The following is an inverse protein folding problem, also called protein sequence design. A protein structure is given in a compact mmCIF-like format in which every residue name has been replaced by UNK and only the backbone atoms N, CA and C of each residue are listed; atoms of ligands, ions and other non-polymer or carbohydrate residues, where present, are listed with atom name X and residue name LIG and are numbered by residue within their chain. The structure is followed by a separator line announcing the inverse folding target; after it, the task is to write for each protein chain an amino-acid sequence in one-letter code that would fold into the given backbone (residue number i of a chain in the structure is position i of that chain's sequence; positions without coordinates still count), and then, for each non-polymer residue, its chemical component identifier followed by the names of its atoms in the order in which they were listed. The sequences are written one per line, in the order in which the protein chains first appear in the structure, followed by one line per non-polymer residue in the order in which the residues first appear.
data_IF_486399704825
#
_entry.id   IF_486399704825
#
_cell.length_a   1.000
_cell.length_b   1.000
_cell.length_c   1.000
_cell.angle_alpha   90.00
_cell.angle_beta   90.00
_cell.angle_gamma   90.00
#
_symmetry.space_group_name_H-M   'P 1'
#
loop_
_entity.id
_entity.type
_entity.pdbx_description
1 polymer ?
#
# COMPACT_ATOMS: atom_id res chain seq x y z
N UNK A 1 5.87 -12.23 9.97
CA UNK A 1 5.84 -13.39 11.18
C UNK A 1 5.12 -14.11 10.37
N UNK A 2 5.06 -15.24 9.23
CA UNK A 2 4.49 -15.72 8.68
C UNK A 2 4.00 -17.41 9.27
N UNK A 3 2.70 -17.87 8.47
CA UNK A 3 1.77 -18.47 10.09
C UNK A 3 2.14 -19.64 10.28
N UNK A 4 2.67 -20.27 11.11
CA UNK A 4 3.24 -21.71 11.62
C UNK A 4 1.93 -22.85 11.73
N UNK A 5 0.96 -22.43 11.46
CA UNK A 5 -0.15 -23.48 10.80
C UNK A 5 -1.32 -23.09 10.31
N UNK A 6 -1.44 -23.09 8.94
CA UNK A 6 -2.51 -23.10 8.38
C UNK A 6 -2.07 -23.60 6.53
N UNK A 7 -2.92 -24.57 6.25
CA UNK A 7 -3.60 -24.95 4.91
C UNK A 7 -3.28 -24.06 3.92
N UNK A 8 -4.14 -24.32 3.16
CA UNK A 8 -4.24 -23.00 1.72
C UNK A 8 -4.82 -21.72 1.93
N UNK A 9 -3.39 -21.10 1.72
CA UNK A 9 -3.64 -19.61 1.72
C UNK A 9 -4.25 -19.16 0.98
N UNK A 10 -5.03 -17.79 1.15
CA UNK A 10 -6.01 -16.67 -0.04
C UNK A 10 -4.78 -16.71 -1.34
N UNK A 11 -5.56 -16.89 -2.11
CA UNK A 11 -4.33 -16.20 -3.77
C UNK A 11 -5.68 -14.44 -3.74
N UNK A 12 -3.88 -13.81 -3.75
CA UNK A 12 -4.20 -12.20 -4.19
C UNK A 12 -4.03 -12.07 -5.72
N UNK A 13 -4.52 -11.18 -6.30
CA UNK A 13 -4.31 -10.92 -7.64
C UNK A 13 -3.26 -9.74 -7.99
N UNK A 14 -2.29 -9.74 -8.30
CA UNK A 14 -1.35 -8.73 -8.57
C UNK A 14 -2.10 -7.53 -9.04
N UNK A 15 -2.23 -6.26 -9.10
CA UNK A 15 -2.41 -5.20 -9.53
C UNK A 15 -1.58 -4.99 -10.89
N UNK A 16 -0.21 -5.18 -10.65
CA UNK A 16 0.89 -4.88 -11.81
C UNK A 16 0.41 -5.64 -12.90
N UNK A 17 0.64 -6.57 -12.81
CA UNK A 17 1.06 -8.25 -13.75
C UNK A 17 -0.03 -9.43 -13.64
N UNK A 18 -1.33 -9.06 -13.29
CA UNK A 18 -2.26 -9.86 -12.91
C UNK A 18 -2.14 -11.69 -11.99
N UNK A 19 -1.07 -11.62 -11.78
CA UNK A 19 -0.57 -12.94 -11.59
C UNK A 19 -1.31 -13.54 -10.22
N UNK A 20 -1.92 -14.47 -9.61
CA UNK A 20 -1.90 -14.65 -8.49
C UNK A 20 -0.82 -15.07 -7.62
N UNK A 21 -1.13 -14.48 -6.42
CA UNK A 21 0.23 -14.47 -5.11
C UNK A 21 -0.70 -15.08 -4.29
N UNK A 22 -0.20 -16.11 -3.32
CA UNK A 22 -0.58 -16.23 -1.98
C UNK A 22 -0.51 -14.79 -0.91
N UNK A 23 -1.24 -14.79 0.15
CA UNK A 23 -1.41 -13.68 0.45
C UNK A 23 -0.26 -13.36 1.58
N UNK A 24 0.57 -14.53 2.02
CA UNK A 24 1.40 -14.06 2.69
C UNK A 24 2.74 -13.95 2.00
N UNK A 25 2.69 -13.95 0.68
CA UNK A 25 4.05 -13.54 -0.20
C UNK A 25 3.49 -12.45 -0.49
N UNK A 26 2.11 -11.82 -0.83
CA UNK A 26 1.54 -10.83 -1.68
C UNK A 26 2.40 -9.67 -0.97
N UNK A 27 2.56 -8.75 -1.63
CA UNK A 27 3.37 -7.14 -0.93
C UNK A 27 2.05 -6.33 -0.89
N UNK A 28 1.37 -6.24 0.48
CA UNK A 28 0.17 -5.24 0.76
C UNK A 28 1.08 -3.78 0.09
N UNK A 29 0.22 -2.90 -0.03
CA UNK A 29 0.85 -1.46 -0.18
C UNK A 29 -0.50 -0.59 -0.39
N UNK A 30 -0.57 0.41 0.82
CA UNK A 30 -1.81 1.56 0.98
C UNK A 30 -1.60 2.32 -0.05
N UNK A 31 -2.21 2.71 -0.92
CA UNK A 31 -2.42 3.80 -1.73
C UNK A 31 -3.03 4.97 -1.57
N UNK A 32 -3.16 6.19 -0.79
CA UNK A 32 -3.89 6.77 -0.26
C UNK A 32 -4.45 8.12 -1.91
N UNK A 33 -5.48 7.98 -2.09
CA UNK A 33 -6.15 8.69 -3.25
C UNK A 33 -6.93 10.11 -3.12
N UNK A 34 -6.49 11.24 -3.07
CA UNK A 34 -7.43 12.01 -3.07
C UNK A 34 -7.97 12.71 -4.69
N UNK A 35 -9.27 12.75 -4.38
CA UNK A 35 -10.27 13.07 -5.43
C UNK A 35 -10.35 14.93 -5.36
N UNK A 36 -10.68 15.57 -6.16
CA UNK A 36 -11.17 17.12 -5.94
C UNK A 36 -11.61 17.29 -7.25
N UNK A 37 -12.87 17.94 -6.95
CA UNK A 37 -13.05 18.84 -7.89
C UNK A 37 -12.49 20.24 -8.48
N UNK A 38 -12.39 20.58 -9.69
CA UNK A 38 -11.20 21.45 -10.06
C UNK A 38 -11.84 22.75 -10.00
N UNK A 39 -12.81 22.68 -8.83
CA UNK A 39 -13.57 23.90 -8.53
C UNK A 39 -12.71 24.68 -7.48
N UNK A 40 -12.12 26.06 -8.10
CA UNK A 40 -11.31 27.14 -7.42
C UNK A 40 -11.92 27.72 -6.09
N UNK A 41 -13.70 27.17 -6.18
CA UNK A 41 -14.71 28.44 -5.23
C UNK A 41 -14.72 27.62 -4.01
N UNK A 42 -15.35 28.42 -3.10
CA UNK A 42 -16.03 27.46 -2.16
C UNK A 42 -16.33 26.03 -1.68
N UNK A 43 -16.91 25.39 -2.46
CA UNK A 43 -17.94 24.46 -2.39
C UNK A 43 -16.35 23.35 -3.09
N UNK A 44 -15.52 23.48 -3.35
CA UNK A 44 -14.80 22.44 -3.68
C UNK A 44 -14.85 20.92 -2.33
N UNK A 45 -14.90 20.17 -3.11
CA UNK A 45 -15.79 19.07 -2.46
C UNK A 45 -14.35 18.04 -2.50
N UNK A 46 -13.50 17.40 -1.31
CA UNK A 46 -12.37 17.05 -1.27
C UNK A 46 -12.95 15.47 -0.61
N UNK A 47 -12.43 14.37 -1.52
CA UNK A 47 -12.92 13.15 -0.98
C UNK A 47 -11.21 12.39 -0.70
N UNK A 48 -11.33 11.88 0.53
CA UNK A 48 -9.72 10.83 0.55
C UNK A 48 -10.18 9.29 0.76
N UNK A 49 -9.69 8.65 0.20
CA UNK A 49 -9.51 7.15 0.11
C UNK A 49 -8.28 6.56 0.08
N UNK A 50 -8.62 5.82 0.87
CA UNK A 50 -6.89 4.79 1.39
C UNK A 50 -7.85 3.02 0.62
N UNK A 51 -7.12 3.21 -0.41
CA UNK A 51 -6.96 1.48 -1.43
C UNK A 51 -6.08 0.81 -0.91
N UNK A 52 -6.34 -0.47 -0.42
CA UNK A 52 -5.20 -1.69 -0.30
C UNK A 52 -4.93 -2.23 -1.66
N UNK A 53 -3.51 -2.03 -2.20
CA UNK A 53 -3.40 -2.74 -2.96
C UNK A 53 -2.12 -3.81 -3.17
N UNK A 54 -2.51 -4.84 -3.46
CA UNK A 54 -1.43 -6.06 -3.81
C UNK A 54 -0.40 -6.28 -4.99
N UNK A 55 1.00 -6.48 -4.48
CA UNK A 55 1.70 -6.52 -5.87
C UNK A 55 2.59 -8.38 -5.48
N UNK A 56 3.22 -8.82 -6.52
CA UNK A 56 4.10 -9.79 -6.38
C UNK A 56 4.71 -8.99 -6.46
N UNK A 57 6.28 -9.76 -5.79
CA UNK A 57 7.61 -9.16 -5.28
C UNK A 57 8.27 -8.91 -6.44
N UNK A 58 7.96 -9.48 -7.63
CA UNK A 58 9.29 -8.62 -8.54
C UNK A 58 8.58 -7.80 -8.86
N UNK A 59 7.13 -7.19 -9.32
CA UNK A 59 6.66 -5.80 -9.34
C UNK A 59 7.03 -5.01 -8.27
N UNK A 60 6.75 -5.65 -6.99
CA UNK A 60 7.21 -4.74 -5.84
C UNK A 60 8.70 -3.95 -5.68
N UNK A 61 9.48 -4.94 -6.11
CA UNK A 61 10.76 -4.18 -6.53
C UNK A 61 10.83 -3.55 -7.46
N UNK A 62 10.29 -3.65 -9.00
CA UNK A 62 10.59 -2.92 -9.82
C UNK A 62 9.87 -1.15 -9.79
N UNK A 63 8.60 -1.45 -8.61
CA UNK A 63 8.32 -0.29 -8.77
C UNK A 63 8.76 0.66 -7.36
N UNK A 64 9.27 -0.04 -6.90
CA UNK A 64 10.01 0.56 -5.40
C UNK A 64 9.44 0.73 -4.20
N UNK A 65 8.82 -0.30 -3.79
CA UNK A 65 7.71 -0.56 -3.33
C UNK A 65 8.14 -0.51 -1.87
N UNK A 66 9.15 -1.31 -1.78
CA UNK A 66 9.79 -1.71 -0.64
C UNK A 66 10.80 -0.20 -0.17
N UNK A 67 11.47 0.39 -1.06
CA UNK A 67 11.68 1.60 -0.40
C UNK A 67 11.20 2.45 -0.03
N UNK A 68 9.56 2.61 -0.62
CA UNK A 68 8.54 3.62 -0.16
C UNK A 68 8.08 3.25 1.10
N UNK A 69 7.93 2.01 1.49
CA UNK A 69 7.56 1.25 2.83
C UNK A 69 8.97 1.93 3.59
N UNK A 70 9.85 1.16 3.40
CA UNK A 70 11.19 1.82 4.39
C UNK A 70 10.72 2.91 4.82
N UNK A 71 10.57 4.49 3.98
CA UNK A 71 10.53 5.37 4.07
C UNK A 71 9.34 5.97 5.09
N UNK A 72 8.50 5.52 4.55
CA UNK A 72 7.13 5.17 5.76
C UNK A 72 7.34 5.11 7.20
N UNK A 73 7.73 3.78 7.10
CA UNK A 73 8.16 3.19 8.53
C UNK A 73 9.54 4.15 9.02
N UNK A 74 10.23 4.78 8.76
CA UNK A 74 10.71 5.53 9.36
C UNK A 74 10.52 7.14 9.77
N UNK A 75 9.37 7.81 8.67
CA UNK A 75 8.48 8.65 9.04
C UNK A 75 7.43 8.63 10.49
N UNK A 76 6.68 7.32 10.22
CA UNK A 76 6.02 7.14 11.54
C UNK A 76 6.62 6.71 12.60
N UNK A 77 8.48 5.94 12.25
CA UNK A 77 9.23 6.23 14.04
C UNK A 77 9.48 7.68 14.58
N UNK A 78 9.78 8.54 13.45
CA UNK A 78 10.17 10.00 13.65
C UNK A 78 8.77 10.63 14.06
N UNK A 79 7.91 10.77 14.27
CA UNK A 79 6.58 10.48 14.42
C UNK A 79 6.25 10.60 15.69
N UNK A 80 6.86 8.91 16.14
CA UNK A 80 6.70 8.65 17.29
C UNK A 80 7.60 9.15 18.31
N UNK A 81 8.63 9.17 18.43
CA UNK A 81 10.14 9.32 18.62
C UNK A 81 9.50 11.32 19.21
N UNK A 82 8.32 12.04 18.40
CA UNK A 82 8.44 13.27 18.70
C UNK A 82 9.34 14.38 17.98
N UNK A 83 9.90 13.97 17.48
CA UNK A 83 11.17 14.56 16.40
C UNK A 83 10.17 15.41 15.56
N UNK A 84 9.54 16.43 16.04
CA UNK A 84 9.31 17.48 14.84
C UNK A 84 9.79 19.30 15.76
#
# INVERSE_FOLDING_TARGET
MGKKRRGRDRLMTCVSCGRAVPREKAVEYERRNSYSTDLRDEENVSAMSTTVEYYCISCAKHRKIFEKKKRQAQKRRERREGRF
#
